data_IF_374185857031
#
_entry.id   IF_374185857031
#
_cell.length_a   1.000
_cell.length_b   1.000
_cell.length_c   1.000
_cell.angle_alpha   90.00
_cell.angle_beta   90.00
_cell.angle_gamma   90.00
#
_symmetry.space_group_name_H-M   'P 1'
#
loop_
_entity.id
_entity.type
_entity.pdbx_description
1 polymer ?
#
# COMPACT_ATOMS: atom_id res chain seq x y z
N UNK A 1 9.66 6.50 18.29
CA UNK A 1 8.72 7.93 17.12
C UNK A 1 9.25 7.92 16.32
N UNK A 2 8.66 7.68 15.08
CA UNK A 2 8.91 8.47 13.74
C UNK A 2 9.48 9.09 13.45
N UNK A 3 10.75 9.17 12.84
CA UNK A 3 11.95 10.00 11.95
C UNK A 3 11.70 9.75 10.41
N UNK A 4 12.25 11.15 9.30
CA UNK A 4 12.51 11.09 8.41
C UNK A 4 13.85 10.20 8.03
N UNK A 5 13.80 9.03 7.45
CA UNK A 5 14.98 8.30 6.98
C UNK A 5 15.61 9.16 6.70
N UNK A 6 17.14 8.88 6.48
CA UNK A 6 18.14 9.13 5.98
C UNK A 6 18.32 8.35 4.47
N UNK A 7 18.97 8.93 2.94
CA UNK A 7 18.91 8.13 1.84
C UNK A 7 17.51 7.91 1.46
N UNK A 8 17.75 7.11 0.30
CA UNK A 8 16.47 7.44 -0.84
C UNK A 8 15.97 8.95 -0.66
N UNK A 9 16.45 9.76 -1.15
CA UNK A 9 15.82 11.27 -1.52
C UNK A 9 14.94 11.47 -2.33
N UNK A 10 15.55 10.39 -3.22
CA UNK A 10 14.76 10.87 -4.47
C UNK A 10 12.91 10.44 -4.46
N UNK A 11 13.00 9.56 -3.48
CA UNK A 11 11.36 8.97 -3.53
C UNK A 11 10.86 10.19 -2.59
N UNK A 12 11.46 10.77 -1.64
CA UNK A 12 11.30 12.25 -0.88
C UNK A 12 10.80 13.39 -1.97
N UNK A 13 11.47 13.37 -2.93
CA UNK A 13 11.36 14.48 -4.22
C UNK A 13 9.72 14.09 -4.78
N UNK A 14 9.68 13.15 -5.01
CA UNK A 14 8.72 12.56 -5.66
C UNK A 14 7.09 12.41 -5.11
N UNK A 15 7.19 13.04 -3.83
CA UNK A 15 5.80 13.50 -3.44
C UNK A 15 5.98 15.01 -2.71
N UNK A 16 7.24 15.78 -2.64
CA UNK A 16 7.01 16.87 -2.54
C UNK A 16 6.38 18.04 -3.51
N UNK A 17 5.47 17.12 -4.11
CA UNK A 17 5.08 18.55 -5.15
C UNK A 17 3.51 17.82 -5.08
N UNK A 18 3.33 18.62 -6.44
CA UNK A 18 1.73 17.89 -6.67
C UNK A 18 1.34 16.29 -6.53
N UNK A 19 0.64 15.71 -6.04
CA UNK A 19 0.43 14.36 -6.05
C UNK A 19 -1.19 13.86 -6.14
N UNK A 20 -1.98 13.79 -6.90
CA UNK A 20 -2.98 13.30 -7.72
C UNK A 20 -3.11 11.86 -6.64
N UNK A 21 -5.01 11.70 -6.55
CA UNK A 21 -5.47 10.37 -6.10
C UNK A 21 -4.86 9.44 -7.09
N UNK A 22 -4.71 9.41 -8.19
CA UNK A 22 -4.41 9.02 -9.08
C UNK A 22 -2.97 8.48 -9.44
N UNK A 23 -2.22 9.35 -9.25
CA UNK A 23 -0.85 8.97 -9.16
C UNK A 23 -0.83 8.56 -7.95
N UNK A 24 -1.12 8.33 -6.97
CA UNK A 24 -1.01 7.78 -5.71
C UNK A 24 -1.58 6.08 -5.84
N UNK A 25 -3.23 6.07 -6.51
CA UNK A 25 -3.29 4.36 -6.88
C UNK A 25 -1.94 3.78 -7.71
N UNK A 26 -1.29 4.59 -9.11
CA UNK A 26 0.07 3.92 -9.77
C UNK A 26 0.89 3.98 -8.58
N UNK A 27 1.41 4.67 -8.14
CA UNK A 27 2.78 4.57 -6.67
C UNK A 27 2.53 3.11 -5.92
N UNK A 28 0.80 3.22 -5.14
CA UNK A 28 0.78 1.89 -4.33
C UNK A 28 0.81 0.84 -5.48
N UNK A 29 0.24 0.73 -6.44
CA UNK A 29 0.82 -0.50 -6.96
C UNK A 29 1.73 -1.14 -8.00
N UNK A 30 2.02 -0.27 -8.64
CA UNK A 30 3.47 -0.22 -9.03
C UNK A 30 3.80 -1.26 -10.07
N UNK A 31 2.61 -1.64 -10.75
CA UNK A 31 2.58 -2.19 -11.89
C UNK A 31 3.06 -1.24 -13.29
N UNK A 32 2.95 -0.30 -13.84
CA UNK A 32 4.10 0.67 -14.34
C UNK A 32 5.50 0.61 -13.90
N UNK A 33 6.46 0.65 -14.36
CA UNK A 33 7.82 0.53 -13.52
C UNK A 33 8.42 1.80 -13.25
N UNK A 34 7.56 2.92 -14.14
CA UNK A 34 7.70 4.72 -13.82
C UNK A 34 7.04 4.97 -12.31
N UNK A 35 6.23 4.01 -11.79
CA UNK A 35 5.64 4.19 -10.88
C UNK A 35 5.85 3.33 -9.97
N UNK A 36 6.82 2.30 -10.03
CA UNK A 36 7.23 1.26 -8.83
C UNK A 36 8.31 1.75 -7.73
N UNK A 37 7.79 1.84 -6.68
CA UNK A 37 8.80 1.93 -5.91
C UNK A 37 8.77 0.99 -5.05
N UNK A 38 10.21 0.51 -4.32
CA UNK A 38 10.69 -0.42 -3.87
C UNK A 38 12.08 -0.22 -3.19
N UNK A 39 12.44 -1.41 -2.24
CA UNK A 39 13.86 -1.23 -1.84
C UNK A 39 14.41 -2.69 -1.97
N UNK A 40 15.73 -2.91 -2.08
CA UNK A 40 16.51 -4.09 -2.37
C UNK A 40 16.07 -5.29 -1.32
N UNK A 41 15.30 -5.58 -0.36
CA UNK A 41 14.78 -5.91 0.96
C UNK A 41 13.61 -5.73 0.61
N UNK A 42 12.71 -5.43 -0.17
CA UNK A 42 11.18 -5.77 -0.80
C UNK A 42 11.06 -6.94 -0.76
N UNK A 43 9.98 -7.55 -0.43
CA UNK A 43 9.53 -9.05 -0.66
C UNK A 43 9.38 -8.82 -1.87
N UNK A 44 8.77 -8.17 -2.45
CA UNK A 44 7.93 -8.38 -4.38
C UNK A 44 8.88 -6.77 -5.28
N UNK A 45 9.73 -7.48 -5.99
CA UNK A 45 10.44 -6.18 -6.93
C UNK A 45 9.71 -5.83 -8.10
N UNK A 46 8.72 -6.62 -8.17
CA UNK A 46 7.82 -6.08 -9.86
C UNK A 46 6.41 -5.66 -9.36
N UNK A 47 6.25 -5.10 -8.26
CA UNK A 47 5.19 -4.51 -7.84
C UNK A 47 5.56 -3.44 -6.79
N UNK A 48 5.10 -2.34 -6.24
CA UNK A 48 4.96 -1.48 -5.13
C UNK A 48 5.59 -2.46 -3.82
N UNK A 49 5.81 -1.52 -3.05
CA UNK A 49 6.23 -1.88 -1.70
C UNK A 49 5.64 -0.58 -1.09
N UNK A 50 4.31 -1.07 -0.35
CA UNK A 50 3.71 0.55 0.74
C UNK A 50 4.44 1.01 1.91
N UNK A 51 4.74 -0.14 2.37
CA UNK A 51 6.19 0.44 3.90
C UNK A 51 7.28 1.41 3.01
N UNK A 52 7.95 1.35 2.07
CA UNK A 52 8.81 2.41 1.33
C UNK A 52 7.93 3.26 1.18
N UNK A 53 7.09 3.46 0.25
CA UNK A 53 6.28 4.63 0.00
C UNK A 53 5.77 5.60 1.12
N UNK A 54 4.87 4.68 2.55
CA UNK A 54 4.74 5.35 3.58
C UNK A 54 5.88 6.29 4.02
N UNK A 55 7.26 5.23 4.32
CA UNK A 55 8.22 5.82 4.95
C UNK A 55 9.42 6.62 4.49
N UNK A 56 9.54 6.55 3.45
CA UNK A 56 10.77 7.36 2.51
C UNK A 56 9.59 8.41 1.71
N UNK A 57 8.68 8.04 1.63
CA UNK A 57 7.45 9.60 0.71
C UNK A 57 6.32 10.14 1.29
N UNK A 58 5.46 9.47 1.42
CA UNK A 58 4.33 10.36 2.05
C UNK A 58 4.53 10.89 3.62
N UNK A 59 4.88 10.50 4.46
CA UNK A 59 5.32 10.71 5.80
C UNK A 59 6.49 11.59 5.62
N UNK A 60 7.57 11.49 4.99
CA UNK A 60 8.61 12.74 4.84
C UNK A 60 7.68 14.08 4.54
N UNK A 61 7.26 14.02 3.42
CA UNK A 61 6.32 15.12 2.66
C UNK A 61 5.25 15.82 3.53
N UNK A 62 4.63 14.38 4.23
CA UNK A 62 3.47 15.36 5.14
C UNK A 62 4.13 16.31 6.41
N UNK A 63 5.49 16.01 6.98
CA UNK A 63 5.61 16.31 7.85
C UNK A 63 6.71 17.96 7.46
N UNK A 64 6.78 17.78 5.43
CA UNK A 64 7.12 19.31 5.26
C UNK A 64 5.68 20.20 5.07
N UNK A 65 4.56 19.72 5.16
CA UNK A 65 3.07 20.54 4.80
C UNK A 65 2.80 20.01 3.81
N UNK A 66 2.72 19.39 2.77
CA UNK A 66 1.71 18.06 1.82
C UNK A 66 1.00 17.49 2.62
N UNK A 67 -0.12 18.19 2.95
CA UNK A 67 -0.85 17.27 4.17
C UNK A 67 -2.19 16.87 3.47
N UNK A 68 -2.01 17.32 2.43
CA UNK A 68 -3.45 16.44 1.82
C UNK A 68 -3.42 15.36 1.28
N UNK A 69 -1.88 15.29 0.96
CA UNK A 69 -1.40 13.30 0.95
C UNK A 69 -2.55 12.89 1.43
N UNK A 70 -2.67 12.62 3.34
CA UNK A 70 -3.45 12.02 3.61
C UNK A 70 -4.79 11.84 3.37
N UNK A 71 -5.16 12.70 3.04
CA UNK A 71 -6.67 12.42 2.52
C UNK A 71 -6.54 12.23 0.83
N UNK A 72 -5.73 12.06 0.05
CA UNK A 72 -5.34 11.55 -1.39
C UNK A 72 -5.42 9.94 -1.13
N UNK A 73 -4.19 9.81 -0.26
CA UNK A 73 -3.97 8.50 0.28
C UNK A 73 -5.45 7.78 0.22
N UNK A 74 -6.00 7.80 1.32
CA UNK A 74 -7.33 7.76 2.00
C UNK A 74 -8.66 7.13 0.43
N UNK A 75 -8.48 8.45 -0.23
CA UNK A 75 -9.41 8.29 -1.13
C UNK A 75 -8.93 7.12 -2.25
N UNK A 76 -7.63 7.18 -2.45
CA UNK A 76 -6.85 6.54 -3.65
C UNK A 76 -7.20 4.60 -2.74
N UNK A 77 -6.63 4.60 -1.84
CA UNK A 77 -6.96 2.92 -1.22
C UNK A 77 -8.19 3.08 -0.92
N UNK A 78 -9.45 3.64 -0.78
CA UNK A 78 -11.05 3.57 -1.03
C UNK A 78 -11.55 3.28 -2.13
N UNK A 79 -10.86 4.12 -3.38
CA UNK A 79 -11.06 3.09 -4.85
C UNK A 79 -10.35 2.26 -4.93
N UNK A 80 -9.18 1.53 -4.66
CA UNK A 80 -8.84 0.63 -4.88
C UNK A 80 -9.59 -0.64 -4.33
N UNK A 81 -9.67 -0.51 -3.02
CA UNK A 81 -10.37 -1.41 -2.42
C UNK A 81 -11.79 -1.77 -2.68
N UNK A 82 -12.31 -0.91 -3.85
CA UNK A 82 -13.71 -1.43 -4.11
C UNK A 82 -13.47 -1.59 -5.99
N UNK A 83 -12.08 -1.69 -6.40
CA UNK A 83 -12.02 -1.45 -7.56
C UNK A 83 -12.44 -2.74 -8.41
N UNK A 84 -12.73 -3.63 -7.66
CA UNK A 84 -12.51 -5.17 -7.93
C UNK A 84 -11.63 -6.01 -8.28
N UNK A 85 -10.43 -5.14 -8.92
CA UNK A 85 -9.26 -5.82 -9.51
C UNK A 85 -8.04 -6.36 -8.38
N UNK A 86 -7.94 -7.55 -8.17
CA UNK A 86 -7.43 -8.66 -7.46
C UNK A 86 -5.89 -7.81 -6.40
N UNK A 87 -5.14 -7.38 -7.37
CA UNK A 87 -3.86 -6.56 -6.91
C UNK A 87 -3.67 -5.08 -6.89
N UNK A 88 -5.26 -4.63 -7.00
CA UNK A 88 -5.59 -3.80 -6.26
C UNK A 88 -5.96 -3.45 -4.71
N UNK A 89 -6.47 -4.73 -4.91
CA UNK A 89 -7.12 -4.67 -3.18
C UNK A 89 -6.09 -5.22 -2.02
N UNK A 90 -5.23 -6.13 -2.80
CA UNK A 90 -3.85 -6.51 -2.22
C UNK A 90 -2.88 -5.55 -1.96
N UNK A 91 -2.47 -4.45 -2.41
CA UNK A 91 -2.25 -3.37 -2.24
C UNK A 91 -2.76 -2.22 -1.22
N UNK A 92 -3.74 -2.31 -1.31
CA UNK A 92 -5.08 -1.46 -0.14
C UNK A 92 -4.86 -2.57 1.00
N UNK A 93 -4.72 -3.37 0.93
CA UNK A 93 -4.35 -4.45 2.20
C UNK A 93 -2.90 -4.41 2.69
N UNK A 94 -1.84 -4.43 1.85
CA UNK A 94 -0.78 -3.97 2.23
C UNK A 94 -0.15 -2.70 3.00
N UNK A 95 -0.47 -1.90 2.56
CA UNK A 95 -0.58 -0.19 2.73
C UNK A 95 -1.43 -0.36 4.31
N UNK A 96 -2.50 -0.41 4.53
CA UNK A 96 -2.93 -0.97 5.86
C UNK A 96 -2.19 -1.59 7.17
N UNK A 97 -1.26 -2.49 6.16
CA UNK A 97 -0.44 -3.27 7.51
C UNK A 97 0.83 -2.35 7.17
N UNK A 98 1.55 -2.09 6.17
CA UNK A 98 2.80 -1.10 6.49
C UNK A 98 2.47 -0.33 7.12
N UNK A 99 1.56 0.60 7.63
CA UNK A 99 0.89 1.57 8.40
C UNK A 99 0.94 1.08 10.14
N UNK A 100 0.26 -0.37 9.93
CA UNK A 100 0.40 -0.90 11.51
C UNK A 100 1.89 -1.53 11.57
N UNK A 101 2.85 -2.19 10.67
CA UNK A 101 3.93 -2.34 10.92
C UNK A 101 5.40 -0.92 11.39
N UNK A 102 4.89 -0.08 10.59
CA UNK A 102 5.74 1.68 10.64
C UNK A 102 5.40 1.36 12.29
N UNK A 103 3.91 1.68 12.64
CA UNK A 103 3.52 1.79 14.08
C UNK A 103 4.11 1.08 15.15
N UNK A 104 4.47 0.02 15.19
CA UNK A 104 4.77 -1.07 15.63
C UNK A 104 6.07 -0.90 15.68
N UNK A 105 6.84 -0.20 14.77
CA UNK A 105 8.39 -0.09 14.74
C UNK A 105 8.58 1.17 15.59
N UNK A 106 7.77 1.92 14.83
CA UNK A 106 8.37 3.51 15.49
C UNK A 106 7.75 4.24 16.33
N UNK A 107 6.54 3.17 17.09
CA UNK A 107 5.80 3.95 18.42
C UNK A 107 4.62 4.78 17.72
N UNK A 108 4.98 5.82 16.61
CA UNK A 108 4.16 7.22 16.46
C UNK A 108 4.37 6.74 15.02
N UNK A 109 3.38 7.46 14.24
CA UNK A 109 3.62 8.16 13.25
C UNK A 109 3.17 9.60 12.70
N UNK A 110 2.94 10.43 11.75
CA UNK A 110 2.51 11.14 11.49
C UNK A 110 1.21 11.90 11.32
N UNK A 111 0.48 10.76 10.66
CA UNK A 111 -0.74 10.46 10.99
C UNK A 111 -1.49 9.51 10.96
N UNK A 112 -2.73 9.34 11.34
CA UNK A 112 -2.97 7.90 11.56
C UNK A 112 -4.38 7.83 10.08
N UNK A 113 -4.32 6.64 9.42
CA UNK A 113 -5.33 6.61 7.85
C UNK A 113 -6.73 6.53 8.62
N UNK A 114 -8.13 7.31 7.85
CA UNK A 114 -9.49 6.87 8.33
C UNK A 114 -9.91 5.36 8.12
N UNK A 115 -9.45 4.05 9.00
CA UNK A 115 -8.94 3.19 7.58
C UNK A 115 -10.77 2.29 7.54
N UNK A 116 -11.91 2.91 7.99
CA UNK A 116 -12.97 2.02 8.37
C UNK A 116 -14.05 1.53 7.19
N UNK A 117 -14.08 2.74 6.61
CA UNK A 117 -14.87 2.51 5.24
C UNK A 117 -13.82 1.39 4.05
N UNK A 118 -12.39 1.70 3.87
CA UNK A 118 -11.50 0.88 3.22
C UNK A 118 -11.63 -0.74 3.65
N UNK A 119 -11.58 -0.82 5.09
CA UNK A 119 -11.92 -2.35 5.69
C UNK A 119 -13.26 -2.65 5.16
N UNK A 120 -13.92 -1.95 5.28
CA UNK A 120 -15.59 -2.07 4.99
C UNK A 120 -15.64 -2.35 3.74
N UNK A 121 -15.33 -2.20 2.71
CA UNK A 121 -14.38 -2.53 1.69
C UNK A 121 -14.06 -3.43 0.85
N UNK A 122 -12.49 -3.82 1.68
CA UNK A 122 -12.36 -5.00 1.63
C UNK A 122 -12.84 -6.27 2.24
N UNK A 123 -13.46 -6.36 3.24
CA UNK A 123 -14.34 -7.24 3.64
C UNK A 123 -15.74 -7.44 2.56
N UNK A 124 -16.06 -6.70 2.09
CA UNK A 124 -16.97 -7.00 0.90
C UNK A 124 -16.56 -8.00 -0.30
N UNK A 125 -15.31 -6.80 -1.11
CA UNK A 125 -14.15 -7.66 -1.69
C UNK A 125 -14.17 -9.18 -1.42
N UNK A 126 -13.89 -9.66 -0.05
CA UNK A 126 -13.31 -10.51 0.21
C UNK A 126 -14.70 -11.92 0.16
N UNK A 127 -15.88 -11.37 0.32
CA UNK A 127 -16.75 -12.29 -0.08
C UNK A 127 -17.40 -12.42 -1.05
N UNK A 128 -16.73 -11.73 -2.29
CA UNK A 128 -17.00 -12.18 -3.46
C UNK A 128 -16.61 -13.47 -3.89
N UNK A 129 -17.13 -14.61 -4.22
CA UNK A 129 -16.51 -15.83 -4.85
C UNK A 129 -15.36 -15.54 -5.86
N UNK A 130 -15.64 -14.76 -6.71
CA UNK A 130 -15.02 -14.30 -8.23
C UNK A 130 -13.65 -13.86 -7.91
N UNK A 131 -13.68 -12.34 -6.67
CA UNK A 131 -12.70 -12.06 -6.45
C UNK A 131 -11.39 -13.30 -5.23
N UNK A 132 -11.86 -14.19 -4.96
CA UNK A 132 -11.01 -14.91 -3.98
C UNK A 132 -10.53 -16.21 -4.76
N UNK A 133 -11.39 -16.51 -5.49
CA UNK A 133 -10.73 -17.66 -6.89
C UNK A 133 -9.66 -16.74 -7.60
N UNK A 134 -10.08 -15.54 -8.14
CA UNK A 134 -8.88 -14.52 -8.66
C UNK A 134 -7.70 -14.81 -8.13
N UNK A 135 -7.95 -14.03 -6.42
CA UNK A 135 -6.18 -14.07 -6.06
C UNK A 135 -5.85 -15.73 -5.47
N UNK A 136 -6.60 -16.55 -5.44
CA UNK A 136 -5.94 -18.00 -4.98
C UNK A 136 -5.46 -18.34 -6.51
N UNK A 137 -5.60 -18.10 -7.38
CA UNK A 137 -5.19 -18.32 -8.98
C UNK A 137 -4.24 -17.08 -9.26
N UNK A 138 -3.96 -16.31 -8.50
CA UNK A 138 -3.00 -15.25 -8.72
C UNK A 138 -1.82 -15.83 -8.90
N UNK A 139 -0.98 -15.81 -10.20
CA UNK A 139 0.46 -16.34 -10.32
C UNK A 139 1.07 -15.05 -11.48
N UNK A 140 0.74 -13.73 -11.03
CA UNK A 140 1.54 -13.12 -12.46
C UNK A 140 2.91 -12.39 -11.65
N UNK A 141 4.34 -12.41 -12.18
CA UNK A 141 5.19 -11.86 -11.78
C UNK A 141 5.66 -12.83 -10.70
N UNK A 142 6.47 -12.32 -9.26
CA UNK A 142 7.14 -12.65 -8.76
C UNK A 142 5.55 -14.14 -7.79
N UNK A 143 4.55 -13.33 -7.78
CA UNK A 143 3.64 -14.17 -7.12
C UNK A 143 3.69 -15.81 -7.64
N UNK A 144 4.00 -16.45 -8.82
CA UNK A 144 4.71 -17.38 -9.49
C UNK A 144 5.67 -18.47 -8.47
N UNK A 145 6.42 -17.59 -8.12
CA UNK A 145 7.52 -18.65 -7.61
C UNK A 145 7.21 -18.82 -5.62
N UNK A 146 5.90 -18.11 -5.04
CA UNK A 146 5.67 -18.10 -3.92
C UNK A 146 4.67 -19.55 -3.60
N UNK A 147 4.74 -20.49 -2.64
CA UNK A 147 3.95 -21.40 -2.06
C UNK A 147 2.85 -21.07 -1.68
N UNK A 148 2.70 -19.86 -1.17
CA UNK A 148 1.20 -18.64 -0.55
C UNK A 148 0.70 -18.44 -1.48
N UNK A 149 -0.32 -18.45 -1.79
CA UNK A 149 -1.58 -17.25 -2.53
C UNK A 149 -1.24 -16.00 -2.01
N UNK A 150 -1.84 -15.37 -3.40
CA UNK A 150 -2.28 -14.51 -2.77
C UNK A 150 -3.56 -13.96 -2.06
N UNK A 151 -4.36 -14.69 -1.77
CA UNK A 151 -5.26 -14.84 -0.99
C UNK A 151 -4.88 -15.19 0.59
N UNK A 152 -4.32 -16.10 0.86
CA UNK A 152 -3.51 -17.08 1.81
C UNK A 152 -3.02 -15.58 2.86
N UNK A 153 -2.03 -14.76 1.91
CA UNK A 153 -1.15 -13.77 2.30
C UNK A 153 -2.51 -12.36 2.67
N UNK A 154 -3.43 -11.83 1.99
CA UNK A 154 -4.52 -11.31 2.48
C UNK A 154 -5.33 -11.85 3.34
N UNK A 155 -6.03 -12.80 3.51
CA UNK A 155 -6.78 -13.33 4.95
C UNK A 155 -6.03 -13.62 6.20
N UNK A 156 -4.48 -13.73 6.04
CA UNK A 156 -3.78 -13.37 7.48
C UNK A 156 -3.12 -12.10 7.87
N UNK A 157 -2.83 -11.87 6.89
CA UNK A 157 -3.29 -10.23 7.30
C UNK A 157 -4.19 -9.21 7.30
N UNK A 158 -5.50 -9.08 7.42
CA UNK A 158 -6.94 -8.96 7.58
C UNK A 158 -6.89 -9.25 9.47
N UNK A 159 -6.74 -10.64 9.55
CA UNK A 159 -6.71 -10.91 10.98
C UNK A 159 -6.22 -9.87 11.50
N UNK A 160 -5.30 -9.04 11.19
CA UNK A 160 -4.39 -8.62 12.39
C UNK A 160 -4.67 -7.29 12.26
N UNK A 161 -6.06 -6.74 11.76
CA UNK A 161 -6.67 -5.39 11.67
C UNK A 161 -7.82 -5.44 12.74
#
# INVERSE_FOLDING_TARGET
MYKVPKGLEHYQKMFQKEVTVNDLKKYLIGSDKEYRITRRDSYMGDISDPEVILEYGIYPAFLKGYTQLKANIEEALLEMSNSGQVLDIYQAVQTLNAENMLLNYYESLPFYLNRQSILANITKALKDAHIREAMARYKLGEFAHYQDTMLDMVERTIETF
#
